data_IF_199251509768
#
_entry.id   IF_199251509768
#
_cell.length_a   1.000
_cell.length_b   1.000
_cell.length_c   1.000
_cell.angle_alpha   90.00
_cell.angle_beta   90.00
_cell.angle_gamma   90.00
#
_symmetry.space_group_name_H-M   'P 1'
#
loop_
_entity.id
_entity.type
_entity.pdbx_description
1 polymer ?
#
# COMPACT_ATOMS: atom_id res chain seq x y z
N UNK A 1 -60.99 -79.25 -52.99
CA UNK A 1 -59.66 -80.42 -53.72
C UNK A 1 -58.87 -79.76 -53.71
N UNK A 2 -57.92 -80.28 -53.07
CA UNK A 2 -56.45 -80.46 -52.43
C UNK A 2 -55.45 -79.65 -51.74
N UNK A 3 -55.19 -80.51 -50.88
CA UNK A 3 -54.01 -81.16 -50.34
C UNK A 3 -53.04 -80.23 -50.12
N UNK A 4 -52.97 -80.50 -48.55
CA UNK A 4 -51.90 -80.21 -47.34
C UNK A 4 -50.53 -80.53 -47.78
N UNK A 5 -49.86 -79.93 -47.53
CA UNK A 5 -48.45 -80.45 -47.45
C UNK A 5 -47.87 -79.77 -45.97
N UNK A 6 -47.57 -80.55 -45.10
CA UNK A 6 -46.58 -79.87 -43.70
C UNK A 6 -45.41 -79.49 -43.95
N UNK A 7 -45.09 -79.14 -43.74
CA UNK A 7 -43.12 -79.10 -43.66
C UNK A 7 -42.83 -78.61 -42.08
N UNK A 8 -42.69 -79.10 -41.49
CA UNK A 8 -41.42 -79.19 -40.20
C UNK A 8 -40.52 -78.16 -40.37
N UNK A 9 -40.00 -76.78 -39.27
CA UNK A 9 -38.39 -76.57 -39.84
C UNK A 9 -38.17 -76.73 -38.25
N UNK A 10 -36.79 -77.43 -38.25
CA UNK A 10 -35.75 -77.81 -37.23
C UNK A 10 -35.23 -76.38 -36.10
N UNK A 11 -36.46 -76.80 -34.81
CA UNK A 11 -35.65 -75.57 -34.17
C UNK A 11 -33.97 -75.60 -33.83
N UNK A 12 -33.60 -74.33 -34.16
CA UNK A 12 -31.90 -74.18 -33.99
C UNK A 12 -31.94 -73.47 -32.47
N UNK A 13 -31.91 -74.12 -31.38
CA UNK A 13 -32.21 -73.31 -30.04
C UNK A 13 -30.53 -72.66 -29.99
N UNK A 14 -30.46 -71.35 -29.76
CA UNK A 14 -29.25 -70.22 -30.19
C UNK A 14 -29.39 -69.45 -28.89
N UNK A 15 -28.71 -70.26 -27.84
CA UNK A 15 -28.07 -69.62 -26.60
C UNK A 15 -27.09 -68.65 -26.69
N UNK A 16 -27.89 -67.43 -26.56
CA UNK A 16 -27.54 -66.11 -25.94
C UNK A 16 -26.92 -65.79 -25.14
N UNK A 17 -25.58 -66.26 -24.75
CA UNK A 17 -24.73 -66.06 -23.62
C UNK A 17 -24.57 -64.35 -23.31
N UNK A 18 -25.29 -64.01 -22.01
CA UNK A 18 -25.87 -63.10 -21.64
C UNK A 18 -24.23 -62.74 -20.69
N UNK A 19 -23.65 -61.78 -22.10
CA UNK A 19 -22.48 -60.94 -21.57
C UNK A 19 -22.87 -59.60 -20.66
N UNK A 20 -22.31 -60.23 -19.23
CA UNK A 20 -23.00 -58.55 -18.39
C UNK A 20 -22.12 -57.36 -19.23
N UNK A 21 -23.18 -56.87 -19.29
CA UNK A 21 -22.99 -55.39 -19.48
C UNK A 21 -22.08 -55.18 -17.92
N UNK A 22 -20.80 -54.58 -17.93
CA UNK A 22 -20.58 -53.43 -16.28
C UNK A 22 -21.13 -52.23 -16.95
N UNK A 23 -21.98 -52.13 -15.59
CA UNK A 23 -22.53 -51.06 -15.47
C UNK A 23 -21.50 -50.15 -15.64
N UNK A 24 -21.35 -49.25 -16.93
CA UNK A 24 -20.58 -47.49 -16.54
C UNK A 24 -21.03 -47.20 -15.34
N UNK A 25 -19.99 -47.11 -14.63
CA UNK A 25 -20.36 -46.43 -13.15
C UNK A 25 -20.27 -44.98 -13.84
N UNK A 26 -22.10 -44.42 -13.56
CA UNK A 26 -22.83 -43.21 -14.03
C UNK A 26 -21.87 -42.35 -13.11
N UNK A 27 -20.25 -42.00 -13.25
CA UNK A 27 -20.09 -40.54 -13.02
C UNK A 27 -21.36 -39.11 -12.53
N UNK A 28 -20.88 -39.28 -11.18
CA UNK A 28 -21.78 -38.28 -10.85
C UNK A 28 -21.34 -37.12 -11.10
N UNK A 29 -22.25 -35.91 -12.01
CA UNK A 29 -21.71 -35.07 -11.44
C UNK A 29 -22.11 -34.20 -10.86
N UNK A 30 -21.58 -32.98 -9.89
CA UNK A 30 -21.98 -32.31 -8.57
C UNK A 30 -21.85 -31.15 -8.59
N UNK A 31 -22.95 -30.34 -8.80
CA UNK A 31 -22.71 -28.43 -8.59
C UNK A 31 -22.39 -28.50 -7.46
N UNK A 32 -21.29 -26.87 -7.28
CA UNK A 32 -20.87 -26.67 -6.48
C UNK A 32 -22.04 -26.30 -5.32
N UNK A 33 -22.54 -26.75 -4.21
CA UNK A 33 -23.17 -25.99 -3.04
C UNK A 33 -23.06 -24.67 -2.71
N UNK A 34 -23.95 -23.92 -1.52
CA UNK A 34 -23.59 -22.30 -1.60
C UNK A 34 -22.08 -22.48 -0.60
N UNK A 35 -21.75 -21.34 -0.60
CA UNK A 35 -20.43 -20.82 0.32
C UNK A 35 -20.66 -20.81 1.52
N UNK A 36 -20.23 -22.05 2.57
CA UNK A 36 -20.56 -22.17 3.90
C UNK A 36 -19.25 -20.50 4.50
N UNK A 37 -18.15 -20.74 3.94
CA UNK A 37 -17.38 -19.59 4.66
C UNK A 37 -16.62 -19.12 3.09
N UNK A 38 -16.17 -17.61 3.27
CA UNK A 38 -15.12 -16.70 2.02
C UNK A 38 -14.69 -15.98 3.47
N UNK A 39 -13.30 -15.96 3.00
CA UNK A 39 -12.15 -15.63 3.31
C UNK A 39 -11.50 -14.53 2.09
N UNK A 40 -11.56 -13.49 2.27
CA UNK A 40 -10.65 -12.44 0.85
C UNK A 40 -9.54 -11.97 1.75
N UNK A 41 -8.72 -12.30 1.37
CA UNK A 41 -7.32 -11.92 1.57
C UNK A 41 -6.65 -10.67 0.24
N UNK A 42 -6.26 -9.40 1.34
CA UNK A 42 -5.77 -8.38 0.58
C UNK A 42 -4.47 -7.45 1.09
N UNK A 43 -4.28 -9.08 1.37
CA UNK A 43 -2.50 -8.86 1.92
C UNK A 43 -1.58 -8.04 0.62
N UNK A 44 -1.24 -8.88 -0.44
CA UNK A 44 -0.72 -8.36 -1.30
C UNK A 44 -1.65 -7.36 -2.31
N UNK A 45 -0.73 -6.22 -2.70
CA UNK A 45 -0.57 -5.11 -3.36
C UNK A 45 -1.73 -5.31 -4.35
N UNK A 46 -1.04 -6.30 -5.60
CA UNK A 46 -1.46 -6.49 -6.37
C UNK A 46 -2.54 -7.75 -7.01
N UNK A 47 -2.40 -8.95 -5.89
CA UNK A 47 -3.42 -9.59 -6.01
C UNK A 47 -4.24 -10.26 -4.71
N UNK A 48 -6.00 -10.64 -4.74
CA UNK A 48 -6.50 -10.40 -4.01
C UNK A 48 -6.58 -12.60 -4.04
N UNK A 49 -6.36 -13.12 -3.20
CA UNK A 49 -6.94 -14.20 -2.52
C UNK A 49 -8.24 -14.80 -2.43
N UNK A 50 -9.02 -15.34 -3.09
CA UNK A 50 -9.93 -15.98 -2.29
C UNK A 50 -9.84 -17.31 -1.80
N UNK A 51 -10.82 -17.78 -0.48
CA UNK A 51 -10.93 -18.58 -0.09
C UNK A 51 -12.25 -19.12 0.27
N UNK A 52 -13.02 -20.19 0.12
CA UNK A 52 -14.09 -20.57 -0.08
C UNK A 52 -14.28 -21.91 0.66
N UNK A 53 -15.01 -22.13 1.83
CA UNK A 53 -15.40 -23.54 2.09
C UNK A 53 -17.04 -23.66 1.57
N UNK A 54 -17.01 -25.24 1.29
CA UNK A 54 -18.15 -25.71 0.49
C UNK A 54 -18.31 -27.65 1.53
N UNK A 55 -20.01 -27.84 1.61
CA UNK A 55 -19.66 -29.19 2.08
C UNK A 55 -20.64 -29.38 0.85
N UNK A 56 -19.56 -30.64 -0.08
CA UNK A 56 -19.70 -31.04 -1.44
C UNK A 56 -20.45 -32.38 -1.13
N UNK A 57 -21.81 -32.55 -1.22
CA UNK A 57 -21.85 -34.55 -1.49
C UNK A 57 -21.21 -35.43 -2.55
N UNK A 58 -20.61 -36.26 -1.77
CA UNK A 58 -19.96 -37.37 -2.71
C UNK A 58 -20.57 -38.74 -2.47
N UNK A 59 -20.56 -39.50 -3.48
CA UNK A 59 -20.58 -41.24 -3.53
C UNK A 59 -19.28 -41.70 -3.64
N UNK A 60 -19.64 -43.10 -3.09
CA UNK A 60 -18.24 -43.83 -2.96
C UNK A 60 -17.83 -44.05 -3.96
N UNK A 61 -16.57 -43.88 -4.73
CA UNK A 61 -16.18 -44.11 -5.82
C UNK A 61 -15.84 -42.72 -6.83
N UNK A 62 -15.46 -42.56 -8.12
CA UNK A 62 -15.15 -41.07 -8.44
C UNK A 62 -16.14 -40.24 -8.63
N UNK A 63 -15.97 -39.47 -8.15
CA UNK A 63 -17.18 -38.01 -8.74
C UNK A 63 -16.44 -37.21 -9.48
N UNK A 64 -17.46 -35.91 -10.68
CA UNK A 64 -17.03 -34.98 -11.17
C UNK A 64 -17.90 -34.05 -10.49
N UNK A 65 -16.99 -32.78 -9.86
CA UNK A 65 -16.80 -32.01 -9.02
C UNK A 65 -16.63 -30.59 -10.18
N UNK A 66 -18.05 -29.94 -10.82
CA UNK A 66 -17.81 -28.91 -11.74
C UNK A 66 -17.59 -27.75 -11.07
N UNK A 67 -16.73 -26.85 -11.48
CA UNK A 67 -16.44 -25.15 -10.70
C UNK A 67 -16.60 -24.48 -12.39
N UNK A 68 -17.53 -23.54 -12.53
CA UNK A 68 -17.00 -22.45 -12.70
C UNK A 68 -16.87 -21.23 -12.71
N UNK A 69 -16.51 -20.31 -13.54
CA UNK A 69 -15.88 -18.85 -13.42
C UNK A 69 -16.80 -17.45 -14.54
N UNK A 70 -17.48 -18.78 -15.31
CA UNK A 70 -18.17 -17.46 -16.48
C UNK A 70 -18.73 -16.76 -15.66
N UNK A 71 -18.10 -15.57 -16.16
CA UNK A 71 -18.27 -14.00 -16.35
C UNK A 71 -17.68 -13.74 -14.91
N UNK A 72 -16.97 -13.58 -14.50
CA UNK A 72 -16.04 -13.73 -12.89
C UNK A 72 -14.90 -13.16 -13.73
N UNK A 73 -13.82 -12.62 -12.80
CA UNK A 73 -12.61 -12.15 -12.53
C UNK A 73 -11.60 -13.26 -12.41
N UNK A 74 -11.58 -14.65 -11.88
CA UNK A 74 -10.89 -15.63 -11.89
C UNK A 74 -10.14 -15.49 -12.44
N UNK A 75 -8.48 -15.74 -12.09
CA UNK A 75 -7.69 -16.64 -12.54
C UNK A 75 -7.51 -18.15 -12.86
N UNK A 76 -8.21 -18.65 -13.52
CA UNK A 76 -8.48 -19.83 -13.94
C UNK A 76 -7.03 -20.50 -13.41
N UNK A 77 -5.96 -20.34 -13.89
CA UNK A 77 -4.40 -21.39 -13.27
C UNK A 77 -4.31 -21.20 -12.19
N UNK A 78 -4.73 -20.56 -11.23
CA UNK A 78 -4.53 -20.34 -9.50
C UNK A 78 -5.76 -21.02 -8.97
N UNK A 79 -6.99 -21.34 -9.74
CA UNK A 79 -7.72 -22.48 -9.32
C UNK A 79 -7.16 -23.52 -8.62
N UNK A 80 -7.44 -23.61 -7.24
CA UNK A 80 -7.17 -25.26 -5.94
C UNK A 80 -8.13 -25.44 -5.75
N UNK A 81 -8.71 -26.69 -5.31
CA UNK A 81 -9.32 -27.60 -4.74
C UNK A 81 -8.60 -28.63 -3.82
N UNK A 82 -8.67 -28.21 -1.96
CA UNK A 82 -8.32 -28.98 -1.05
C UNK A 82 -9.59 -29.69 -0.34
N UNK A 83 -9.20 -31.29 0.02
CA UNK A 83 -10.50 -31.45 1.25
C UNK A 83 -9.42 -31.24 2.24
N UNK A 84 -10.46 -30.88 3.04
CA UNK A 84 -10.73 -30.13 4.58
C UNK A 84 -10.98 -31.56 5.71
N UNK A 85 -10.29 -31.85 6.99
CA UNK A 85 -10.32 -32.66 7.72
C UNK A 85 -11.55 -33.00 7.81
N UNK A 86 -12.45 -34.21 7.47
CA UNK A 86 -13.79 -34.24 8.01
C UNK A 86 -14.38 -33.96 9.25
N UNK A 87 -15.73 -33.82 9.26
CA UNK A 87 -16.35 -33.48 11.13
C UNK A 87 -16.15 -35.00 11.43
N UNK A 88 -15.37 -34.93 12.94
CA UNK A 88 -15.14 -36.21 13.84
C UNK A 88 -16.15 -37.22 13.74
N UNK A 89 -17.36 -36.91 13.17
CA UNK A 89 -18.31 -38.05 13.28
C UNK A 89 -18.52 -38.83 12.09
N UNK A 90 -17.54 -38.32 10.31
CA UNK A 90 -17.99 -38.84 9.38
C UNK A 90 -16.79 -38.67 8.66
N UNK A 91 -15.72 -39.97 8.88
CA UNK A 91 -14.74 -40.05 8.00
C UNK A 91 -14.63 -40.51 7.12
N UNK A 92 -14.86 -39.31 6.02
CA UNK A 92 -14.19 -39.59 4.64
C UNK A 92 -13.61 -39.04 4.18
N UNK A 93 -12.52 -39.96 3.66
CA UNK A 93 -11.53 -40.03 2.96
C UNK A 93 -11.55 -39.79 1.70
N UNK A 94 -11.39 -38.59 1.30
CA UNK A 94 -11.56 -38.52 -0.32
C UNK A 94 -10.55 -37.69 -0.79
N UNK A 95 -9.88 -37.57 -2.04
CA UNK A 95 -8.66 -37.20 -2.62
C UNK A 95 -8.94 -36.68 -4.47
N UNK A 96 -8.64 -35.52 -4.73
CA UNK A 96 -8.62 -35.14 -6.48
C UNK A 96 -7.55 -35.86 -6.56
N UNK A 97 -8.03 -36.15 -8.06
CA UNK A 97 -7.32 -37.33 -8.98
C UNK A 97 -6.52 -36.30 -10.23
N UNK A 98 -7.33 -35.94 -10.62
CA UNK A 98 -7.30 -35.00 -11.86
C UNK A 98 -8.41 -34.10 -11.81
N UNK A 99 -8.26 -32.85 -12.73
CA UNK A 99 -8.85 -31.84 -13.36
C UNK A 99 -8.61 -31.77 -14.91
N UNK A 100 -9.78 -31.61 -15.55
CA UNK A 100 -10.14 -31.27 -16.21
C UNK A 100 -10.64 -29.80 -17.20
N UNK A 101 -10.47 -28.98 -18.64
CA UNK A 101 -11.17 -27.87 -19.06
C UNK A 101 -11.78 -28.22 -19.77
N UNK A 102 -12.61 -28.34 -19.66
CA UNK A 102 -13.73 -28.59 -20.52
C UNK A 102 -13.56 -27.43 -22.40
N UNK A 103 -13.43 -27.57 -23.31
CA UNK A 103 -13.30 -27.01 -24.38
C UNK A 103 -14.31 -25.60 -24.64
N UNK A 104 -14.26 -24.65 -24.67
CA UNK A 104 -14.82 -23.40 -24.77
C UNK A 104 -15.77 -23.16 -23.65
N UNK A 105 -15.51 -23.10 -22.22
CA UNK A 105 -15.87 -22.98 -21.23
C UNK A 105 -15.21 -22.76 -20.14
N UNK A 106 -16.34 -21.13 -19.59
CA UNK A 106 -15.16 -21.11 -18.39
C UNK A 106 -15.44 -21.89 -17.05
N UNK A 107 -14.73 -23.16 -17.33
CA UNK A 107 -15.16 -23.95 -15.87
C UNK A 107 -14.17 -25.23 -16.22
N UNK A 108 -14.00 -25.65 -14.99
CA UNK A 108 -13.08 -26.80 -14.74
C UNK A 108 -14.05 -27.93 -14.23
N UNK A 109 -13.47 -29.34 -14.52
CA UNK A 109 -14.23 -30.80 -13.10
C UNK A 109 -13.58 -31.22 -13.20
N UNK A 110 -12.74 -31.26 -11.36
CA UNK A 110 -12.53 -31.75 -10.76
C UNK A 110 -12.78 -33.71 -10.52
N UNK A 111 -12.00 -34.30 -10.78
CA UNK A 111 -12.31 -35.69 -10.51
C UNK A 111 -11.68 -35.92 -9.30
N UNK A 112 -12.47 -36.41 -7.90
CA UNK A 112 -12.39 -36.59 -6.76
C UNK A 112 -12.98 -37.99 -6.37
N UNK A 113 -12.04 -39.12 -5.81
CA UNK A 113 -12.23 -40.50 -5.31
C UNK A 113 -11.98 -40.20 -4.12
N UNK A 114 -13.69 -40.81 -3.60
CA UNK A 114 -14.07 -40.97 -2.21
C UNK A 114 -14.03 -42.35 -1.94
N UNK A 115 -13.86 -42.79 -0.73
CA UNK A 115 -13.51 -44.08 0.23
C UNK A 115 -15.15 -44.73 0.56
N UNK A 116 -16.33 -43.38 0.69
CA UNK A 116 -17.42 -44.07 1.22
C UNK A 116 -18.05 -42.74 0.83
N UNK A 117 -19.71 -43.21 0.54
CA UNK A 117 -20.53 -41.68 0.32
C UNK A 117 -21.09 -40.89 1.84
N UNK A 118 -20.71 -39.41 1.34
CA UNK A 118 -21.20 -38.67 2.50
C UNK A 118 -20.77 -37.11 1.99
N UNK A 119 -20.41 -36.44 2.80
CA UNK A 119 -20.73 -34.91 2.63
C UNK A 119 -18.74 -34.51 3.40
N UNK A 120 -18.17 -34.00 1.86
CA UNK A 120 -16.61 -33.57 2.12
C UNK A 120 -16.56 -32.08 2.29
N UNK A 121 -15.96 -31.47 3.39
CA UNK A 121 -15.32 -30.22 3.50
C UNK A 121 -14.88 -29.94 2.42
N UNK A 122 -14.67 -29.10 1.41
CA UNK A 122 -13.49 -28.42 0.47
C UNK A 122 -13.30 -27.24 1.00
N UNK A 123 -11.92 -27.13 0.60
CA UNK A 123 -11.47 -25.75 0.27
C UNK A 123 -11.26 -25.27 -1.00
N UNK A 124 -11.75 -23.93 -1.57
CA UNK A 124 -11.19 -23.85 -3.14
C UNK A 124 -10.82 -22.03 -2.99
N UNK A 125 -9.39 -22.54 -3.42
CA UNK A 125 -8.79 -21.13 -3.29
C UNK A 125 -8.51 -20.80 -5.01
N UNK A 126 -8.67 -19.06 -5.21
CA UNK A 126 -8.36 -18.88 -6.43
C UNK A 126 -7.59 -17.00 -6.33
N UNK A 127 -6.94 -16.73 -7.30
CA UNK A 127 -7.00 -15.20 -6.98
C UNK A 127 -7.90 -14.94 -8.24
N UNK A 128 -8.19 -13.37 -7.88
CA UNK A 128 -9.40 -12.83 -8.08
C UNK A 128 -9.37 -11.29 -8.48
N UNK A 129 -9.42 -11.45 -10.01
CA UNK A 129 -9.36 -9.69 -10.13
C UNK A 129 -10.53 -9.04 -9.87
N UNK A 130 -10.53 -7.39 -10.46
CA UNK A 130 -10.99 -6.57 -10.40
C UNK A 130 -11.77 -6.06 -8.71
N UNK A 131 -11.11 -6.78 -7.50
CA UNK A 131 -11.00 -6.16 -6.19
C UNK A 131 -9.90 -5.19 -5.76
N UNK A 132 -10.23 -4.18 -5.91
CA UNK A 132 -8.75 -3.09 -5.32
C UNK A 132 -9.23 -2.36 -3.77
N UNK A 133 -8.06 -1.87 -3.20
CA UNK A 133 -8.06 -1.41 -1.51
C UNK A 133 -7.21 -0.28 -1.86
N UNK A 134 -7.66 0.28 -0.98
CA UNK A 134 -7.10 1.74 -0.84
C UNK A 134 -7.18 2.07 0.40
N UNK A 135 -5.85 2.53 1.47
CA UNK A 135 -6.18 3.06 2.66
C UNK A 135 -6.19 4.23 2.58
N UNK A 136 -6.93 4.80 3.50
CA UNK A 136 -6.75 6.72 3.74
C UNK A 136 -6.74 7.19 5.22
N UNK A 137 -6.93 8.06 4.93
CA UNK A 137 -6.43 8.80 6.35
C UNK A 137 -7.27 10.37 6.60
N UNK A 138 -8.11 10.20 8.33
CA UNK A 138 -8.50 11.32 8.42
C UNK A 138 -7.74 11.68 9.62
N UNK A 139 -7.08 13.20 9.55
CA UNK A 139 -6.05 13.27 10.61
C UNK A 139 -6.69 14.92 11.12
N UNK A 140 -6.95 14.63 12.17
CA UNK A 140 -7.44 15.90 12.92
C UNK A 140 -6.66 16.68 14.30
N UNK A 141 -6.00 17.47 13.50
CA UNK A 141 -5.20 18.05 14.81
C UNK A 141 -6.03 19.05 15.74
N UNK A 142 -5.49 19.09 17.17
CA UNK A 142 -5.90 20.06 18.24
C UNK A 142 -5.45 21.62 17.90
N UNK A 143 -6.39 22.65 18.36
CA UNK A 143 -5.96 23.65 17.96
C UNK A 143 -4.40 23.77 18.07
N UNK A 144 -3.45 23.59 19.01
CA UNK A 144 -2.47 23.88 19.72
C UNK A 144 -1.48 23.04 18.45
N UNK A 145 -1.56 22.17 17.87
CA UNK A 145 -0.83 21.52 16.37
C UNK A 145 -0.26 20.65 17.31
N UNK A 146 -0.50 19.85 18.73
CA UNK A 146 0.58 19.18 19.83
C UNK A 146 0.30 17.91 19.47
N UNK A 147 -0.99 17.42 19.22
CA UNK A 147 -1.26 16.02 19.28
C UNK A 147 -2.44 16.54 18.04
N UNK A 148 -2.53 14.79 17.42
CA UNK A 148 -3.91 14.67 16.49
C UNK A 148 -4.95 13.47 17.10
N UNK A 149 -6.04 13.09 16.05
CA UNK A 149 -6.86 12.06 16.00
C UNK A 149 -6.35 11.74 14.85
N UNK A 150 -5.76 10.30 14.48
CA UNK A 150 -5.78 9.66 13.17
C UNK A 150 -6.88 8.44 12.89
N UNK A 151 -7.70 8.88 12.25
CA UNK A 151 -8.82 7.81 11.76
C UNK A 151 -8.18 7.02 10.37
N UNK A 152 -8.18 5.92 10.00
CA UNK A 152 -7.58 5.02 9.39
C UNK A 152 -8.86 4.34 8.51
N UNK A 153 -8.62 4.54 7.47
CA UNK A 153 -10.41 3.50 6.51
C UNK A 153 -9.40 2.55 5.62
N UNK A 154 -10.15 1.93 5.49
CA UNK A 154 -9.53 0.65 4.26
C UNK A 154 -11.27 1.37 3.68
N UNK A 155 -11.28 1.08 2.05
CA UNK A 155 -11.83 1.23 1.24
C UNK A 155 -11.64 -0.03 0.18
N UNK A 156 -12.57 -0.81 -0.26
CA UNK A 156 -12.64 -1.93 -1.04
C UNK A 156 -13.72 -1.71 -2.29
N UNK A 157 -13.11 -1.55 -3.37
CA UNK A 157 -14.09 -1.60 -4.51
C UNK A 157 -14.09 -3.34 -5.67
N UNK A 158 -15.39 -3.33 -5.52
CA UNK A 158 -15.61 -4.97 -6.06
C UNK A 158 -16.02 -4.62 -7.79
N UNK A 159 -15.25 -4.71 -8.32
CA UNK A 159 -15.49 -4.48 -9.77
C UNK A 159 -15.00 -6.32 -10.62
N UNK A 160 -15.23 -7.40 -9.32
CA UNK A 160 -15.20 -8.36 -9.77
C UNK A 160 -16.07 -9.29 -10.40
N UNK A 161 -17.32 -8.90 -10.37
CA UNK A 161 -18.57 -9.34 -11.11
C UNK A 161 -18.67 -10.30 -10.35
N UNK A 162 -18.67 -10.33 -9.05
CA UNK A 162 -19.36 -11.50 -8.22
C UNK A 162 -19.59 -10.49 -7.01
N UNK A 163 -20.57 -11.16 -6.10
CA UNK A 163 -21.05 -10.40 -4.67
C UNK A 163 -20.72 -11.48 -3.71
N UNK A 164 -20.39 -10.87 -2.64
CA UNK A 164 -20.47 -11.52 -1.23
C UNK A 164 -21.13 -11.10 -0.45
N UNK A 165 -21.88 -11.71 0.53
CA UNK A 165 -23.27 -11.88 1.18
C UNK A 165 -22.48 -12.04 2.35
N UNK A 166 -21.51 -12.48 3.10
CA UNK A 166 -20.42 -12.27 4.42
C UNK A 166 -19.24 -13.03 3.98
N UNK A 167 -18.67 -12.08 3.84
CA UNK A 167 -16.80 -12.57 3.78
C UNK A 167 -16.31 -12.03 4.86
N UNK A 168 -15.04 -12.87 5.37
CA UNK A 168 -13.98 -12.17 6.12
C UNK A 168 -12.67 -12.00 5.45
N UNK A 169 -12.85 -10.49 5.32
CA UNK A 169 -11.62 -9.55 4.65
C UNK A 169 -10.12 -9.85 5.64
N UNK A 170 -9.08 -10.03 5.23
CA UNK A 170 -7.90 -9.97 5.58
C UNK A 170 -7.07 -9.24 5.23
N UNK A 171 -6.19 -8.32 6.01
CA UNK A 171 -5.75 -7.28 5.17
C UNK A 171 -4.02 -6.77 5.03
N UNK A 172 -3.66 -7.84 6.02
CA UNK A 172 -2.21 -8.05 5.80
C UNK A 172 -1.70 -6.91 7.09
N UNK A 173 -2.36 -6.02 7.63
CA UNK A 173 -1.73 -4.98 8.95
C UNK A 173 -2.49 -5.05 10.12
N UNK A 174 -2.74 -6.58 10.14
CA UNK A 174 -3.59 -6.73 11.49
C UNK A 174 -5.03 -7.29 11.49
N UNK A 175 -5.19 -6.69 10.74
CA UNK A 175 -6.95 -6.10 10.70
C UNK A 175 -7.31 -6.78 9.86
N UNK A 176 -8.89 -7.44 10.77
CA UNK A 176 -9.82 -8.72 9.84
C UNK A 176 -10.86 -8.23 10.27
N UNK A 177 -12.12 -7.98 9.68
CA UNK A 177 -13.23 -7.96 9.36
C UNK A 177 -14.50 -8.77 8.57
N UNK A 178 -15.47 -9.17 9.06
CA UNK A 178 -16.99 -9.57 8.42
C UNK A 178 -17.72 -8.52 7.59
N UNK A 179 -17.73 -8.39 6.46
CA UNK A 179 -19.02 -7.54 5.97
C UNK A 179 -19.73 -8.28 4.77
N UNK A 180 -20.59 -7.70 4.32
CA UNK A 180 -20.74 -8.17 3.03
C UNK A 180 -20.54 -7.13 1.67
N UNK A 181 -20.48 -7.62 0.59
CA UNK A 181 -19.74 -6.56 -0.43
C UNK A 181 -20.32 -6.86 -1.85
N UNK A 182 -21.24 -6.47 -2.43
CA UNK A 182 -22.53 -5.96 -3.59
C UNK A 182 -21.48 -5.95 -5.04
N UNK A 183 -22.34 -6.60 -5.68
CA UNK A 183 -21.73 -6.07 -6.88
C UNK A 183 -21.42 -4.46 -7.41
N UNK A 184 -19.88 -3.70 -7.70
CA UNK A 184 -19.91 -2.84 -7.90
C UNK A 184 -19.89 -2.01 -6.62
N UNK A 185 -19.66 -2.15 -5.93
CA UNK A 185 -19.98 -1.48 -4.43
C UNK A 185 -18.81 -1.30 -4.14
N UNK A 186 -18.70 0.18 -3.65
CA UNK A 186 -17.51 0.63 -3.16
C UNK A 186 -17.84 0.27 -1.24
N UNK A 187 -17.18 -0.30 -0.42
CA UNK A 187 -17.41 -0.09 0.94
C UNK A 187 -16.33 0.81 1.91
N UNK A 188 -16.99 0.98 2.58
CA UNK A 188 -15.69 1.84 3.21
C UNK A 188 -15.38 1.72 5.38
N UNK A 189 -14.71 0.88 5.44
CA UNK A 189 -14.64 0.43 6.68
C UNK A 189 -13.60 1.20 7.54
N UNK A 190 -14.06 1.87 8.84
CA UNK A 190 -12.93 2.35 9.91
C UNK A 190 -12.11 1.24 10.44
N UNK A 191 -10.99 1.05 10.50
CA UNK A 191 -10.00 -0.07 10.71
C UNK A 191 -9.27 0.47 11.37
N UNK A 192 -8.84 1.81 12.12
CA UNK A 192 -8.13 2.10 13.65
C UNK A 192 -8.48 3.33 13.80
N UNK A 193 -8.72 3.80 14.99
CA UNK A 193 -8.51 5.35 15.52
C UNK A 193 -8.11 5.39 16.20
N UNK A 194 -6.82 6.42 16.12
CA UNK A 194 -5.83 6.43 17.33
C UNK A 194 -5.97 8.15 17.71
N UNK A 195 -6.28 8.32 18.96
CA UNK A 195 -6.02 9.17 19.61
C UNK A 195 -4.92 10.01 20.48
N UNK A 196 -4.92 11.14 20.63
CA UNK A 196 -3.70 12.20 21.36
C UNK A 196 -2.41 11.73 20.70
N UNK A 197 -2.31 11.65 19.21
CA UNK A 197 -1.23 11.26 18.90
C UNK A 197 -0.38 12.10 18.64
N UNK A 198 1.01 12.01 19.48
CA UNK A 198 1.65 13.44 19.19
C UNK A 198 2.17 13.99 17.72
N UNK A 199 2.52 15.34 17.32
CA UNK A 199 2.80 15.39 16.02
C UNK A 199 3.30 16.35 16.56
N UNK A 200 4.73 16.93 15.52
CA UNK A 200 5.43 17.68 15.20
C UNK A 200 5.28 19.03 14.10
N UNK A 201 4.51 19.80 13.81
CA UNK A 201 4.69 20.81 12.50
C UNK A 201 5.93 21.26 12.17
N UNK A 202 6.83 21.08 11.13
CA UNK A 202 7.79 21.32 10.68
C UNK A 202 8.01 22.45 9.67
N UNK A 203 8.89 23.23 9.37
CA UNK A 203 8.74 24.09 8.33
C UNK A 203 10.09 23.62 7.66
N UNK A 204 10.75 23.42 6.01
CA UNK A 204 11.65 23.04 5.65
C UNK A 204 11.97 24.02 4.47
N UNK A 205 13.75 24.52 4.19
CA UNK A 205 13.31 25.54 3.24
C UNK A 205 14.47 24.34 2.28
N UNK A 206 13.82 23.68 1.53
CA UNK A 206 14.70 22.66 0.80
C UNK A 206 14.48 22.70 -0.90
N UNK A 207 15.42 24.08 -1.42
CA UNK A 207 15.83 24.36 -2.51
C UNK A 207 15.72 23.45 -3.77
N UNK A 208 16.36 21.90 -3.73
CA UNK A 208 16.07 20.79 -4.53
C UNK A 208 15.03 20.06 -5.09
N UNK A 209 14.22 20.08 -3.53
CA UNK A 209 12.81 19.55 -3.54
C UNK A 209 11.82 20.86 -3.67
N UNK A 210 11.94 21.66 -3.28
CA UNK A 210 10.69 22.64 -3.92
C UNK A 210 10.96 24.25 -4.26
N UNK A 211 12.24 23.93 -5.41
CA UNK A 211 13.04 25.00 -5.90
C UNK A 211 13.32 24.78 -6.63
N UNK A 212 12.62 25.82 -8.20
CA UNK A 212 13.78 25.91 -9.61
C UNK A 212 14.99 26.77 -9.22
N UNK A 213 16.28 26.12 -9.31
CA UNK A 213 16.81 27.73 -8.59
C UNK A 213 17.56 27.73 -9.95
N UNK A 214 16.87 27.29 -11.27
CA UNK A 214 17.98 28.03 -12.61
C UNK A 214 17.69 29.75 -12.57
N UNK A 215 17.21 30.51 -11.71
CA UNK A 215 17.76 31.66 -11.39
C UNK A 215 17.54 32.29 -9.86
N UNK A 216 18.44 33.48 -9.26
CA UNK A 216 18.49 33.46 -7.75
C UNK A 216 16.99 33.92 -7.55
N UNK A 217 16.72 33.14 -6.77
CA UNK A 217 15.57 33.34 -6.29
C UNK A 217 15.46 34.04 -4.84
N UNK A 218 15.46 35.32 -4.42
CA UNK A 218 15.59 35.87 -3.61
C UNK A 218 14.54 35.31 -2.18
N UNK A 219 13.93 34.67 -2.88
CA UNK A 219 12.87 33.95 -1.80
C UNK A 219 12.53 32.43 -1.75
N UNK A 220 12.93 31.66 -1.14
CA UNK A 220 12.62 30.03 -1.24
C UNK A 220 10.97 30.01 -0.93
N UNK A 221 10.26 28.55 -1.46
CA UNK A 221 9.07 28.17 -0.77
C UNK A 221 9.53 27.57 0.69
N UNK A 222 9.05 27.40 1.19
CA UNK A 222 8.60 26.79 2.76
C UNK A 222 7.88 25.81 2.90
N UNK A 223 7.56 24.49 2.49
CA UNK A 223 6.35 23.66 2.54
C UNK A 223 6.73 23.34 4.12
N UNK A 224 5.35 22.92 4.49
CA UNK A 224 5.06 23.00 5.92
C UNK A 224 4.48 21.13 5.99
N UNK A 225 4.94 20.35 7.10
CA UNK A 225 5.00 19.53 7.34
C UNK A 225 4.35 18.93 8.84
N UNK A 226 3.30 17.96 9.25
CA UNK A 226 3.03 17.33 10.08
C UNK A 226 4.57 16.12 10.11
N UNK A 227 5.40 15.67 11.08
CA UNK A 227 5.63 14.61 11.21
C UNK A 227 4.60 13.98 12.72
N UNK A 228 4.73 12.28 11.98
CA UNK A 228 3.60 11.89 13.34
C UNK A 228 4.91 10.52 13.52
N UNK A 229 5.66 10.30 14.51
CA UNK A 229 6.33 9.41 15.21
C UNK A 229 5.50 7.94 14.73
N UNK A 230 5.30 6.89 14.48
CA UNK A 230 4.70 5.66 14.48
C UNK A 230 5.61 4.65 15.35
N UNK A 231 5.68 4.83 16.77
CA UNK A 231 6.01 4.35 17.80
C UNK A 231 5.13 4.65 19.31
N UNK A 232 5.34 4.05 19.42
CA UNK A 232 4.59 4.28 21.61
C UNK A 232 3.14 3.96 21.55
N UNK A 233 2.62 4.29 22.14
CA UNK A 233 1.07 4.58 22.77
C UNK A 233 0.46 5.89 22.05
N UNK A 234 -0.49 6.30 21.13
CA UNK A 234 -1.22 4.96 20.83
C UNK A 234 -0.76 4.14 19.29
N UNK A 235 0.06 4.75 18.74
CA UNK A 235 0.91 4.09 17.58
C UNK A 235 1.76 2.91 17.83
N UNK A 236 2.87 2.55 16.90
CA UNK A 236 4.10 1.83 17.05
C UNK A 236 3.69 -0.46 17.29
N UNK A 237 2.79 -0.51 17.30
CA UNK A 237 1.81 -1.48 17.15
C UNK A 237 2.43 -2.33 15.76
N UNK A 238 2.24 -1.51 14.75
CA UNK A 238 1.42 -1.96 13.24
C UNK A 238 2.12 -1.05 11.96
N UNK A 239 2.46 -1.32 11.36
CA UNK A 239 2.74 -0.07 10.12
C UNK A 239 1.68 0.43 9.77
N UNK A 240 1.65 1.49 9.44
CA UNK A 240 0.42 3.16 8.90
C UNK A 240 0.79 2.30 7.38
N UNK A 241 -0.60 1.88 6.75
CA UNK A 241 -0.23 1.37 5.38
C UNK A 241 -0.04 2.84 4.43
N UNK A 242 0.54 2.52 2.93
CA UNK A 242 0.55 4.09 2.35
C UNK A 242 -1.18 3.86 1.93
N UNK A 243 -1.62 5.51 1.92
CA UNK A 243 -2.65 6.09 1.76
C UNK A 243 -2.70 7.56 1.32
N UNK A 244 -3.93 7.89 1.60
CA UNK A 244 -4.53 9.73 0.92
C UNK A 244 -4.74 10.25 2.76
N UNK A 245 -4.12 10.88 3.14
CA UNK A 245 -4.46 11.54 4.31
C UNK A 245 -5.22 13.04 3.93
N UNK A 246 -6.31 13.18 4.82
CA UNK A 246 -6.76 14.59 4.84
C UNK A 246 -6.94 14.88 6.17
N UNK A 247 -6.05 16.49 6.30
CA UNK A 247 -5.56 16.89 7.30
C UNK A 247 -6.54 18.02 7.43
N UNK A 248 -6.71 18.36 9.11
CA UNK A 248 -7.83 18.87 9.58
C UNK A 248 -7.32 19.53 10.65
N UNK A 249 -7.63 21.05 11.36
CA UNK A 249 -7.25 21.38 12.76
C UNK A 249 -8.55 21.81 13.31
N UNK A 250 -8.88 21.05 14.70
CA UNK A 250 -9.99 21.18 14.97
C UNK A 250 -9.91 23.69 15.68
N UNK A 251 -11.34 23.77 15.29
CA UNK A 251 -11.25 25.19 15.18
C UNK A 251 -11.60 25.44 16.72
N UNK A 252 -12.07 24.28 17.67
CA UNK A 252 -12.67 24.70 19.39
C UNK A 252 -14.07 24.80 19.37
N UNK A 253 -14.78 24.90 18.22
CA UNK A 253 -16.27 24.76 18.39
C UNK A 253 -16.91 23.91 17.61
N UNK A 254 -16.15 22.86 17.69
CA UNK A 254 -17.05 21.40 17.16
C UNK A 254 -16.77 21.48 15.88
N UNK A 255 -16.38 22.50 14.50
CA UNK A 255 -16.31 22.17 13.18
C UNK A 255 -14.53 22.27 13.31
N UNK A 256 -13.92 21.91 11.93
CA UNK A 256 -12.46 21.79 11.48
C UNK A 256 -12.12 22.46 10.45
N UNK A 257 -11.31 23.09 10.51
CA UNK A 257 -10.30 23.79 9.44
C UNK A 257 -9.79 22.77 8.10
N UNK A 258 -10.11 23.24 7.12
CA UNK A 258 -9.28 21.95 5.78
C UNK A 258 -7.79 22.27 6.05
N UNK A 259 -6.56 21.78 5.91
CA UNK A 259 -5.40 22.07 6.12
C UNK A 259 -4.69 21.73 4.79
N UNK A 260 -5.19 20.53 4.45
CA UNK A 260 -4.79 20.03 3.57
C UNK A 260 -4.51 18.10 3.00
N UNK A 261 -4.24 17.57 1.60
CA UNK A 261 -4.63 16.84 1.49
C UNK A 261 -2.98 16.53 0.90
N UNK A 262 -2.23 15.30 0.98
CA UNK A 262 -1.28 14.46 0.92
C UNK A 262 -0.97 12.64 0.99
N UNK A 263 -0.68 12.34 0.45
CA UNK A 263 -0.41 10.71 0.07
C UNK A 263 0.54 10.13 1.11
N UNK A 264 0.73 10.13 2.22
CA UNK A 264 1.36 8.71 3.59
C UNK A 264 2.29 7.73 2.44
N UNK A 265 3.22 7.87 3.10
CA UNK A 265 3.72 6.59 2.50
C UNK A 265 3.88 5.19 3.14
N UNK A 266 4.15 3.87 3.24
CA UNK A 266 4.10 3.12 3.87
C UNK A 266 4.97 3.44 5.29
N UNK A 267 4.48 3.27 6.38
CA UNK A 267 5.82 3.78 7.49
C UNK A 267 5.38 2.39 8.64
N UNK A 268 6.55 1.96 8.52
CA UNK A 268 6.52 0.58 9.86
C UNK A 268 6.58 1.11 11.08
N UNK A 269 6.75 0.52 12.11
CA UNK A 269 6.96 0.66 13.35
C UNK A 269 8.53 1.58 13.29
N UNK A 270 8.08 2.58 14.48
CA UNK A 270 9.60 3.18 14.92
C UNK A 270 10.19 3.94 13.73
N UNK A 271 9.09 4.40 12.55
CA UNK A 271 9.28 5.39 11.56
C UNK A 271 8.86 6.45 11.21
N UNK A 272 9.09 7.62 11.00
CA UNK A 272 8.18 9.08 10.70
C UNK A 272 7.21 8.84 9.79
N UNK A 273 5.92 9.44 9.66
CA UNK A 273 5.22 9.84 8.71
C UNK A 273 5.45 11.32 8.02
N UNK A 274 5.23 11.78 7.00
CA UNK A 274 5.05 13.16 6.98
C UNK A 274 4.29 13.64 6.00
N UNK A 275 3.47 14.35 6.45
CA UNK A 275 2.24 15.11 5.71
C UNK A 275 1.85 16.14 5.46
N UNK A 276 2.73 16.61 4.17
CA UNK A 276 2.58 17.63 3.69
C UNK A 276 1.43 19.01 3.90
N UNK A 277 1.33 19.97 3.85
CA UNK A 277 0.21 20.97 4.94
C UNK A 277 0.45 22.29 3.81
N UNK A 278 0.63 22.05 2.97
CA UNK A 278 1.44 23.35 2.16
C UNK A 278 2.64 24.08 2.07
N UNK A 279 2.34 25.19 1.53
CA UNK A 279 3.62 26.00 1.84
C UNK A 279 3.22 27.60 2.92
N UNK A 280 4.23 26.97 3.99
CA UNK A 280 4.33 28.63 5.19
C UNK A 280 4.16 29.65 3.62
N UNK A 281 3.41 31.36 4.42
CA UNK A 281 3.07 32.23 3.86
C UNK A 281 3.44 33.27 5.07
N UNK A 282 3.75 32.92 6.15
CA UNK A 282 4.19 33.32 7.45
C UNK A 282 5.49 32.97 7.84
N UNK A 283 6.23 32.47 7.28
CA UNK A 283 7.86 31.78 7.49
C UNK A 283 9.00 32.69 5.90
N UNK A 284 9.42 33.06 6.08
CA UNK A 284 9.87 34.13 4.59
C UNK A 284 11.61 33.69 4.72
N UNK A 285 11.64 33.08 3.69
CA UNK A 285 13.52 32.48 3.85
C UNK A 285 14.11 33.10 2.43
N UNK A 286 15.31 33.96 2.54
CA UNK A 286 15.67 34.16 1.30
C UNK A 286 17.14 33.24 1.29
N UNK A 287 17.73 33.39 0.33
CA UNK A 287 18.87 32.53 0.18
C UNK A 287 19.71 33.06 -1.29
N UNK A 288 20.65 33.73 -0.26
CA UNK A 288 21.94 34.44 -1.71
C UNK A 288 23.13 33.56 -1.54
N UNK A 289 23.95 33.72 -2.40
CA UNK A 289 25.65 33.51 -2.72
C UNK A 289 26.03 34.41 -2.20
N UNK A 290 26.58 34.67 -1.08
CA UNK A 290 27.21 35.75 -1.01
C UNK A 290 28.92 35.90 -1.16
N UNK A 291 29.50 34.82 -0.84
CA UNK A 291 30.85 34.81 -1.41
C UNK A 291 31.22 33.45 -2.21
N UNK A 292 31.53 33.84 -3.39
CA UNK A 292 32.11 32.83 -4.19
C UNK A 292 33.67 32.87 -4.38
N UNK A 293 34.74 32.58 -3.88
CA UNK A 293 36.40 32.97 -4.01
C UNK A 293 36.87 31.50 -4.55
N UNK A 294 37.50 32.26 -5.68
CA UNK A 294 38.16 30.91 -6.32
C UNK A 294 39.78 30.96 -6.37
N UNK A 295 40.36 30.23 -5.43
CA UNK A 295 41.55 30.02 -5.54
C UNK A 295 42.50 29.10 -6.46
N UNK A 296 43.56 29.21 -7.08
CA UNK A 296 44.34 28.40 -8.04
C UNK A 296 45.18 27.40 -7.04
N UNK A 297 45.45 26.54 -7.75
CA UNK A 297 45.94 25.57 -6.46
C UNK A 297 46.89 25.38 -7.36
N UNK A 298 46.74 24.52 -8.65
CA UNK A 298 47.59 23.64 -9.24
C UNK A 298 47.05 23.58 -10.69
N UNK A 299 47.65 24.30 -11.68
CA UNK A 299 47.60 23.73 -13.56
C UNK A 299 46.13 24.55 -13.49
N UNK A 300 45.44 23.28 -13.75
CA UNK A 300 43.73 23.90 -13.88
C UNK A 300 42.79 23.25 -12.50
N UNK A 301 43.31 23.15 -11.00
CA UNK A 301 42.65 22.91 -10.16
C UNK A 301 42.30 23.74 -9.33
N UNK A 302 41.24 23.91 -8.52
CA UNK A 302 41.15 25.34 -8.02
C UNK A 302 40.19 24.67 -7.16
N UNK A 303 40.39 25.46 -5.53
CA UNK A 303 39.54 25.42 -4.50
C UNK A 303 38.40 26.77 -4.15
N UNK A 304 37.40 26.37 -3.98
CA UNK A 304 36.52 27.62 -4.10
C UNK A 304 35.57 28.10 -2.49
N UNK A 305 35.77 29.33 -2.09
CA UNK A 305 35.23 29.34 -0.81
C UNK A 305 34.14 30.13 -0.83
N UNK A 306 33.27 28.90 -0.62
CA UNK A 306 31.16 29.80 -0.92
C UNK A 306 30.83 30.13 0.04
N UNK A 307 29.83 31.06 0.36
CA UNK A 307 29.43 31.50 1.42
C UNK A 307 27.88 31.61 1.23
N UNK A 308 27.04 30.89 1.65
CA UNK A 308 25.55 30.67 1.27
C UNK A 308 24.87 31.77 2.29
N UNK A 309 24.14 32.62 2.34
CA UNK A 309 23.72 33.49 3.67
C UNK A 309 22.09 33.08 3.26
N UNK A 310 21.28 33.05 4.47
CA UNK A 310 19.98 32.66 4.76
C UNK A 310 19.20 34.26 5.26
N UNK A 311 18.73 34.90 5.18
CA UNK A 311 18.05 35.90 5.68
C UNK A 311 16.23 35.35 5.91
N UNK A 312 16.04 35.18 7.34
CA UNK A 312 15.13 34.21 7.91
C UNK A 312 14.04 35.22 8.57
N UNK A 313 12.58 35.50 8.54
CA UNK A 313 11.48 35.81 8.93
C UNK A 313 10.55 35.36 9.39
N UNK A 314 9.98 35.40 10.52
CA UNK A 314 9.16 34.96 11.33
C UNK A 314 7.88 35.69 11.56
N UNK A 315 6.71 35.27 11.32
CA UNK A 315 5.79 36.72 11.16
C UNK A 315 4.56 35.86 11.90
N UNK A 316 5.03 34.70 12.51
CA UNK A 316 4.03 34.27 13.49
C UNK A 316 4.41 34.97 15.29
N UNK A 317 3.23 34.77 15.90
CA UNK A 317 3.22 35.10 16.99
C UNK A 317 3.33 33.92 18.27
N UNK A 318 3.85 32.69 17.30
CA UNK A 318 4.35 31.73 18.15
C UNK A 318 5.38 31.39 17.28
N UNK A 319 6.37 30.74 18.58
CA UNK A 319 7.56 29.83 18.04
C UNK A 319 7.86 28.93 16.80
N UNK A 320 8.39 29.23 15.62
CA UNK A 320 8.88 27.61 15.03
C UNK A 320 10.01 26.94 14.70
N UNK A 321 10.42 25.78 14.48
CA UNK A 321 12.04 25.06 14.00
C UNK A 321 11.54 25.50 12.95
N UNK A 322 12.69 25.80 11.98
CA UNK A 322 12.92 25.44 10.39
C UNK A 322 14.30 24.86 10.05
N UNK A 323 13.88 23.88 9.17
CA UNK A 323 14.59 23.08 8.78
C UNK A 323 14.97 23.32 7.53
N UNK A 324 16.43 23.57 7.39
CA UNK A 324 17.42 24.03 6.13
C UNK A 324 17.94 23.00 5.72
N UNK A 325 17.85 22.50 4.58
CA UNK A 325 18.32 21.51 3.80
C UNK A 325 19.23 21.94 2.53
N UNK A 326 20.56 21.63 2.28
CA UNK A 326 21.68 21.84 1.11
C UNK A 326 21.93 21.01 0.89
N UNK A 327 22.27 20.89 -0.54
CA UNK A 327 23.00 20.01 -1.55
C UNK A 327 24.31 20.89 -1.97
N UNK A 328 25.33 19.79 -1.42
CA UNK A 328 26.54 20.38 -1.77
C UNK A 328 26.88 20.37 -3.53
N UNK A 329 26.44 19.76 -3.96
CA UNK A 329 26.59 19.16 -5.38
C UNK A 329 25.75 20.90 -6.22
N UNK A 330 24.53 20.77 -5.44
CA UNK A 330 23.78 22.07 -6.17
C UNK A 330 24.35 23.57 -5.98
N UNK A 331 25.17 23.63 -4.90
CA UNK A 331 25.93 24.59 -4.47
C UNK A 331 27.13 24.71 -5.45
N UNK A 332 27.78 23.70 -5.67
CA UNK A 332 28.76 23.33 -6.64
C UNK A 332 28.19 23.90 -8.44
N UNK A 333 26.97 23.54 -8.28
CA UNK A 333 26.26 23.77 -9.63
C UNK A 333 26.43 24.98 -9.87
N UNK A 334 25.98 25.75 -8.88
CA UNK A 334 25.38 27.14 -9.21
C UNK A 334 26.86 28.20 -9.45
N UNK A 335 27.82 27.49 -8.62
CA UNK A 335 29.02 28.19 -8.52
C UNK A 335 30.13 28.20 -10.05
N UNK A 336 29.33 27.29 -10.99
CA UNK A 336 30.01 26.64 -12.13
C UNK A 336 31.29 25.53 -11.83
N UNK A 337 31.20 24.77 -10.84
CA UNK A 337 32.41 23.95 -10.53
C UNK A 337 32.03 22.43 -11.15
N UNK A 338 32.92 22.14 -10.77
CA UNK A 338 33.05 20.80 -11.78
C UNK A 338 32.08 19.59 -12.16
N UNK A 339 31.29 19.48 -13.22
CA UNK A 339 29.69 18.27 -13.24
C UNK A 339 30.77 16.86 -12.92
N UNK A 340 31.60 16.82 -13.23
CA UNK A 340 31.71 15.26 -13.76
C UNK A 340 32.75 14.25 -12.28
N UNK A 341 32.81 14.75 -11.38
CA UNK A 341 33.23 14.45 -9.82
C UNK A 341 32.30 14.50 -8.75
N UNK A 342 32.25 13.62 -7.60
CA UNK A 342 31.75 14.11 -6.57
C UNK A 342 32.31 15.01 -5.55
N UNK A 343 31.47 16.14 -5.05
CA UNK A 343 32.09 17.01 -4.76
C UNK A 343 33.09 16.44 -3.28
N UNK A 344 34.58 17.19 -3.18
CA UNK A 344 35.38 17.32 -2.05
C UNK A 344 35.56 18.34 -1.20
N UNK A 345 34.72 18.64 0.04
CA UNK A 345 34.08 19.07 -0.06
C UNK A 345 34.81 19.35 2.32
N UNK A 346 34.58 20.77 2.70
CA UNK A 346 34.95 20.47 4.15
C UNK A 346 33.68 21.76 4.58
N UNK A 347 33.40 21.84 5.58
CA UNK A 347 32.57 23.63 6.35
C UNK A 347 33.83 24.33 6.89
N UNK A 348 33.15 25.02 6.97
CA UNK A 348 34.17 26.33 6.71
C UNK A 348 33.88 27.02 8.25
N UNK A 349 34.63 27.95 8.63
CA UNK A 349 34.52 28.03 10.37
C UNK A 349 33.70 29.23 9.96
N UNK A 350 32.80 29.01 11.16
CA UNK A 350 31.87 30.22 11.59
C UNK A 350 30.38 29.85 10.71
N UNK A 351 30.59 28.79 10.01
CA UNK A 351 29.20 28.15 9.76
C UNK A 351 28.24 28.11 10.65
N UNK A 352 26.79 28.09 10.36
CA UNK A 352 26.05 27.68 11.01
C UNK A 352 26.27 26.13 11.76
N UNK A 353 25.27 26.13 13.00
CA UNK A 353 25.66 24.90 13.52
C UNK A 353 26.30 23.44 12.92
N UNK A 354 27.13 22.43 13.15
CA UNK A 354 26.57 21.21 12.60
C UNK A 354 25.57 21.01 12.26
N UNK A 355 25.67 20.34 11.16
CA UNK A 355 24.79 19.51 10.39
C UNK A 355 23.91 18.49 11.29
N UNK A 356 22.95 17.96 11.30
CA UNK A 356 22.40 17.23 11.95
C UNK A 356 22.87 15.78 11.49
N UNK A 357 23.72 14.78 11.81
CA UNK A 357 24.10 13.71 11.28
C UNK A 357 23.46 12.69 11.67
N UNK A 358 22.57 12.41 11.88
CA UNK A 358 21.43 11.47 11.57
C UNK A 358 20.65 11.73 10.31
N UNK A 359 20.45 13.06 10.21
CA UNK A 359 20.09 13.29 8.41
C UNK A 359 21.08 13.67 7.53
N UNK A 360 22.02 14.29 7.79
CA UNK A 360 22.67 14.82 6.89
C UNK A 360 23.68 13.52 6.23
N UNK A 361 24.06 13.44 5.09
CA UNK A 361 25.14 12.59 4.17
C UNK A 361 26.23 14.00 3.62
N UNK A 362 26.64 12.75 2.59
CA UNK A 362 28.08 13.50 1.95
C UNK A 362 27.72 14.32 0.95
N UNK A 363 26.03 14.52 0.36
CA UNK A 363 25.76 15.47 -0.48
C UNK A 363 24.90 16.31 0.19
N UNK A 364 23.78 15.83 1.03
CA UNK A 364 22.93 17.03 1.87
C UNK A 364 23.23 16.85 3.14
N UNK A 365 23.59 18.46 3.50
CA UNK A 365 23.16 18.62 4.76
C UNK A 365 21.57 19.25 5.41
N UNK A 366 21.62 19.56 6.38
CA UNK A 366 20.18 19.53 7.55
C UNK A 366 21.13 20.76 8.73
N UNK A 367 20.29 20.96 8.88
CA UNK A 367 20.33 22.45 9.86
C UNK A 367 19.15 22.50 10.70
N UNK A 368 18.70 22.90 11.71
CA UNK A 368 18.10 22.90 12.71
C UNK A 368 17.75 24.74 12.89
N UNK A 369 17.32 25.58 12.90
CA UNK A 369 17.09 27.13 13.28
C UNK A 369 15.94 27.28 13.71
N UNK A 370 16.00 27.55 15.18
CA UNK A 370 14.72 28.08 16.20
C UNK A 370 14.65 29.55 15.77
N UNK A 371 13.41 29.83 15.23
CA UNK A 371 12.75 31.52 14.89
C UNK A 371 11.93 31.78 16.07
N UNK A 372 12.43 32.83 16.75
CA UNK A 372 11.38 33.25 17.84
C UNK A 372 10.07 33.70 17.83
N UNK A 373 9.44 33.83 18.36
CA UNK A 373 8.13 34.51 17.77
C UNK A 373 8.24 35.86 17.14
N UNK A 374 6.94 36.50 16.72
CA UNK A 374 6.97 38.04 16.36
C UNK A 374 6.28 38.38 17.63
N UNK A 375 6.79 40.15 18.14
CA UNK A 375 6.35 40.11 19.10
C UNK A 375 4.97 40.90 19.23
N UNK A 376 3.64 40.74 19.82
CA UNK A 376 3.13 41.42 19.80
C UNK A 376 2.65 42.88 19.16
N UNK A 377 2.08 43.44 18.19
CA UNK A 377 2.73 44.81 16.90
C UNK A 377 4.04 45.39 16.80
N UNK A 378 4.54 43.87 17.20
CA UNK A 378 6.04 44.44 16.39
C UNK A 378 6.59 43.93 15.09
N UNK A 379 8.09 44.54 14.69
CA UNK A 379 8.22 43.84 13.42
C UNK A 379 8.54 42.19 13.80
N UNK A 380 8.81 41.65 12.48
CA UNK A 380 9.08 40.14 12.13
C UNK A 380 10.50 39.92 12.64
N UNK A 381 11.42 39.36 13.63
CA UNK A 381 12.54 38.90 13.92
C UNK A 381 12.86 38.60 12.74
N UNK A 382 14.48 39.27 12.30
CA UNK A 382 15.12 38.80 11.15
C UNK A 382 16.46 38.03 11.44
N UNK A 383 16.60 36.92 11.07
CA UNK A 383 17.79 36.22 11.39
C UNK A 383 18.60 36.25 10.73
N UNK A 384 19.96 36.01 10.65
CA UNK A 384 20.74 35.79 9.54
C UNK A 384 21.67 34.92 9.92
N UNK A 385 21.68 33.59 9.13
CA UNK A 385 22.40 32.67 9.39
C UNK A 385 23.38 32.20 7.89
N UNK A 386 24.52 31.53 8.13
CA UNK A 386 25.78 31.54 6.81
C UNK A 386 26.15 30.08 6.77
N UNK A 387 25.47 29.78 5.46
CA UNK A 387 26.58 28.10 5.71
C UNK A 387 28.02 28.59 4.60
N UNK A 388 29.52 28.10 5.59
CA UNK A 388 30.26 28.20 4.71
C UNK A 388 31.25 26.74 4.07
N UNK A 389 31.51 26.60 3.11
CA UNK A 389 31.51 25.05 2.81
C UNK A 389 32.95 25.65 1.53
N UNK A 390 34.36 24.98 1.96
CA UNK A 390 35.53 24.82 0.95
C UNK A 390 35.25 23.94 0.20
N UNK A 391 35.21 23.80 -1.08
CA UNK A 391 35.09 23.05 -2.22
C UNK A 391 36.66 22.80 -2.64
N UNK A 392 37.02 21.41 -2.68
CA UNK A 392 38.51 21.13 -3.28
C UNK A 392 38.56 20.29 -4.86
N UNK A 393 39.60 20.49 -5.03
CA UNK A 393 39.93 20.27 -6.68
C UNK A 393 38.72 20.07 -7.66
N UNK A 394 38.64 21.74 -7.82
CA UNK A 394 37.49 21.58 -8.63
C UNK A 394 38.31 22.45 -10.13
N UNK A 395 37.75 22.38 -11.22
CA UNK A 395 38.32 22.56 -12.16
C UNK A 395 37.72 23.23 -13.49
#
# INVERSE_FOLDING_TARGET
MNRTRLFYPLGVLLLLGAIPLDALARIKLTTLPVRERVQIHLDHPQATLVEEERIVPLVKGVNQVDFSWANTRIDPDTLVLRMLSPPADQPLDAKVLSVSYPPNENALVWSVAASASGAARVRISYVLGGLSKDFHYRAVADRDEKTLELAQYLRVNNHANEAYNLARFQTGVGVGFDKSLGLNETREVQTHRFAGVPVRKTYTSDPVKFGYLDRAQDKLNVPMHYVIKNAGSPLGTAALPEGKARIFQDDGQGGSAFLGEDRGPFTPPDDELELYLGLARDIVVRRTIDRNERQRIAGNLYRYDVTVKYEIENFKDTPATLNIVESVRQIRDQIKGNPDRDPEWRLGDGTLRNPDPEKSDADQLRFHVDLPARPAGGPAPKQTQTLRLTLNNEW
#
